data_IF_617838167765
#
_entry.id   IF_617838167765
#
_cell.length_a   1.000
_cell.length_b   1.000
_cell.length_c   1.000
_cell.angle_alpha   90.00
_cell.angle_beta   90.00
_cell.angle_gamma   90.00
#
_symmetry.space_group_name_H-M   'P 1'
#
loop_
_entity.id
_entity.type
_entity.pdbx_description
1 polymer ?
#
# COMPACT_ATOMS: atom_id res chain seq x y z
N UNK A 1 -10.53 -31.91 -4.36
CA UNK A 1 -9.37 -33.29 -4.16
C UNK A 1 -10.37 -34.47 -4.19
N UNK A 2 -9.90 -35.25 -4.97
CA UNK A 2 -10.41 -36.56 -4.52
C UNK A 2 -9.44 -37.43 -4.63
N UNK A 3 -9.70 -38.37 -3.84
CA UNK A 3 -8.85 -39.82 -2.86
C UNK A 3 -9.81 -40.59 -3.74
N UNK A 4 -8.98 -41.78 -4.27
CA UNK A 4 -9.72 -42.87 -5.21
C UNK A 4 -8.85 -43.66 -4.24
N UNK A 5 -9.03 -44.67 -3.73
CA UNK A 5 -8.97 -46.01 -3.60
C UNK A 5 -9.69 -47.61 -4.43
N UNK A 6 -8.29 -47.93 -4.70
CA UNK A 6 -8.76 -48.84 -5.45
C UNK A 6 -8.34 -50.36 -5.17
N UNK A 7 -8.88 -52.26 -5.13
CA UNK A 7 -8.97 -52.80 -4.62
C UNK A 7 -7.89 -53.61 -5.53
N UNK A 8 -7.19 -54.36 -4.60
CA UNK A 8 -5.86 -55.50 -5.39
C UNK A 8 -6.98 -56.13 -6.22
N UNK A 9 -6.16 -56.39 -7.50
CA UNK A 9 -6.76 -57.49 -8.53
C UNK A 9 -6.24 -59.24 -8.48
N UNK A 10 -5.45 -59.28 -7.45
CA UNK A 10 -5.18 -60.74 -7.45
C UNK A 10 -5.74 -61.16 -5.79
N UNK A 11 -6.17 -60.22 -4.83
CA UNK A 11 -6.62 -60.77 -3.58
C UNK A 11 -7.62 -59.89 -3.42
N UNK A 12 -9.01 -60.80 -3.68
CA UNK A 12 -10.12 -59.54 -3.24
C UNK A 12 -10.50 -59.82 -1.59
N UNK A 13 -9.61 -60.35 -0.47
CA UNK A 13 -9.68 -60.29 0.20
C UNK A 13 -8.87 -58.87 0.98
N UNK A 14 -8.03 -58.50 0.49
CA UNK A 14 -7.00 -57.80 0.64
C UNK A 14 -7.73 -55.85 0.37
N UNK A 15 -8.19 -55.15 1.23
CA UNK A 15 -8.67 -53.69 0.73
C UNK A 15 -7.25 -52.63 1.06
N UNK A 16 -7.23 -51.64 0.07
CA UNK A 16 -6.78 -50.44 0.85
C UNK A 16 -7.10 -50.01 1.90
N UNK A 17 -5.83 -49.48 2.65
CA UNK A 17 -6.11 -48.92 4.26
C UNK A 17 -5.78 -47.35 4.29
N UNK A 18 -6.72 -46.80 3.96
CA UNK A 18 -5.74 -45.36 4.50
C UNK A 18 -5.79 -44.94 5.77
N UNK A 19 -4.68 -44.68 6.42
CA UNK A 19 -4.42 -44.82 8.14
C UNK A 19 -4.16 -43.17 8.18
N UNK A 20 -4.00 -42.50 7.78
CA UNK A 20 -3.80 -41.02 7.56
C UNK A 20 -3.79 -40.46 6.53
N UNK A 21 -4.49 -39.29 6.80
CA UNK A 21 -4.26 -38.10 5.27
C UNK A 21 -4.34 -36.67 6.00
N UNK A 22 -3.24 -35.64 5.77
CA UNK A 22 -3.44 -34.44 5.91
C UNK A 22 -3.80 -33.41 4.66
N UNK A 23 -4.92 -32.79 5.15
CA UNK A 23 -5.03 -31.34 4.30
C UNK A 23 -4.32 -30.00 5.14
N UNK A 24 -3.56 -29.33 4.67
CA UNK A 24 -3.07 -28.22 4.76
C UNK A 24 -3.67 -26.99 3.44
N UNK A 25 -4.74 -25.89 3.99
CA UNK A 25 -4.77 -25.03 3.42
C UNK A 25 -3.93 -23.98 4.17
N UNK A 26 -3.14 -23.40 3.50
CA UNK A 26 -2.26 -22.14 3.77
C UNK A 26 -3.00 -20.66 2.86
N UNK A 27 -3.84 -19.97 4.16
CA UNK A 27 -4.36 -18.87 3.30
C UNK A 27 -3.15 -18.36 2.33
N UNK A 28 -3.17 -17.68 1.31
CA UNK A 28 -2.56 -16.91 0.48
C UNK A 28 -2.47 -15.40 1.39
N UNK A 29 -1.69 -15.01 1.52
CA UNK A 29 -1.02 -13.87 2.00
C UNK A 29 -2.00 -13.03 1.20
N UNK A 30 -2.83 -11.84 1.63
CA UNK A 30 -3.28 -10.75 0.64
C UNK A 30 -1.75 -9.76 0.64
N UNK A 31 -2.00 -9.86 -0.43
CA UNK A 31 -0.55 -8.82 -1.59
C UNK A 31 -1.18 -7.63 -1.17
N UNK A 32 -0.82 -7.18 -0.48
CA UNK A 32 -1.00 -5.84 -0.12
C UNK A 32 0.25 -5.03 -0.77
N UNK A 33 -0.66 -4.01 -1.92
CA UNK A 33 0.59 -3.21 -2.81
C UNK A 33 1.04 -2.01 -1.92
N UNK A 34 2.43 -2.12 -1.79
CA UNK A 34 2.94 -0.76 -1.25
C UNK A 34 3.77 -0.01 -2.54
N UNK A 35 3.13 1.40 -2.02
CA UNK A 35 3.31 2.47 -3.00
C UNK A 35 3.91 3.31 -2.14
N UNK A 36 5.19 3.99 -2.75
CA UNK A 36 6.10 4.90 -2.31
C UNK A 36 6.51 6.25 -3.30
N UNK A 37 5.82 7.34 -3.08
CA UNK A 37 4.99 8.46 -3.62
C UNK A 37 5.86 9.46 -2.76
N UNK A 38 7.16 9.98 -3.80
CA UNK A 38 7.32 11.85 -3.40
C UNK A 38 6.65 12.40 -3.76
N UNK A 39 6.13 13.47 -2.98
CA UNK A 39 5.06 14.09 -2.77
C UNK A 39 6.31 15.74 -2.79
N UNK A 40 5.69 16.73 -3.79
CA UNK A 40 6.50 17.81 -3.61
C UNK A 40 6.00 19.03 -2.80
N UNK A 41 6.10 19.79 -1.92
CA UNK A 41 5.59 20.52 -0.94
C UNK A 41 5.90 21.98 -1.38
N UNK A 42 6.00 22.42 -2.43
CA UNK A 42 6.23 23.79 -2.51
C UNK A 42 5.20 24.82 -2.02
N UNK A 43 5.41 26.00 -1.63
CA UNK A 43 4.86 26.96 -1.35
C UNK A 43 4.17 27.68 -2.44
N UNK A 44 4.69 28.03 -3.22
CA UNK A 44 4.66 28.08 -5.08
C UNK A 44 4.69 27.01 -6.24
N UNK A 45 3.65 26.39 -6.68
CA UNK A 45 3.92 25.58 -7.70
C UNK A 45 3.94 26.58 -9.46
N UNK A 46 4.84 26.53 -9.76
CA UNK A 46 4.35 26.50 -11.24
C UNK A 46 4.57 25.12 -12.49
N UNK A 47 2.89 25.02 -12.48
CA UNK A 47 2.40 23.71 -12.96
C UNK A 47 2.63 23.97 -14.35
N UNK A 48 3.48 22.82 -15.37
CA UNK A 48 4.07 23.11 -16.94
C UNK A 48 2.43 23.55 -17.73
N UNK A 49 1.37 23.67 -17.59
CA UNK A 49 0.42 24.37 -17.86
C UNK A 49 -0.42 24.89 -17.13
N UNK A 50 -0.63 26.23 -17.12
CA UNK A 50 -1.57 26.82 -15.78
C UNK A 50 -0.93 28.11 -15.40
N UNK A 51 -1.38 28.75 -14.72
CA UNK A 51 -1.41 29.56 -14.02
C UNK A 51 0.12 29.19 -12.56
N UNK A 52 0.45 30.32 -11.96
CA UNK A 52 1.55 29.54 -10.85
C UNK A 52 0.29 29.77 -9.60
N UNK A 53 0.77 28.32 -8.88
CA UNK A 53 -0.67 27.96 -7.63
C UNK A 53 0.10 28.29 -5.97
N UNK A 54 -0.31 29.29 -5.19
CA UNK A 54 0.10 29.38 -4.17
C UNK A 54 -0.68 27.46 -2.88
N UNK A 55 0.40 27.20 -2.46
CA UNK A 55 -0.51 26.06 -1.18
C UNK A 55 0.17 26.40 -0.19
N UNK A 56 -0.76 26.08 0.91
CA UNK A 56 -0.54 26.21 2.09
C UNK A 56 0.21 24.64 2.31
N UNK A 57 1.68 24.82 2.75
CA UNK A 57 2.45 23.52 3.13
C UNK A 57 2.42 22.59 4.04
N UNK A 58 1.91 23.98 4.81
CA UNK A 58 1.57 22.97 6.49
C UNK A 58 0.71 21.98 6.81
N UNK A 59 -0.38 23.06 5.99
CA UNK A 59 -2.08 22.05 6.01
C UNK A 59 -1.77 20.86 4.98
N UNK A 60 -1.02 20.83 4.17
CA UNK A 60 -1.20 19.64 3.01
C UNK A 60 -0.15 18.72 4.07
N UNK A 61 0.68 19.04 5.04
CA UNK A 61 1.37 17.86 5.90
C UNK A 61 0.30 18.20 7.03
N UNK A 62 -0.28 18.45 7.85
CA UNK A 62 -1.56 18.70 8.84
C UNK A 62 -2.44 17.01 8.10
N UNK A 63 -3.06 17.58 6.62
CA UNK A 63 -3.75 16.86 6.28
C UNK A 63 -3.43 15.68 6.18
N UNK A 64 -1.77 15.28 5.84
CA UNK A 64 -1.44 14.14 5.17
C UNK A 64 -1.32 12.81 6.65
N UNK A 65 -0.77 13.72 7.87
CA UNK A 65 -0.97 13.32 9.09
C UNK A 65 -2.06 12.69 9.96
N UNK A 66 -2.69 13.65 9.46
CA UNK A 66 -4.39 13.41 9.56
C UNK A 66 -4.91 11.95 8.91
N UNK A 67 -4.74 11.56 7.47
CA UNK A 67 -4.69 10.41 6.96
C UNK A 67 -3.85 9.33 7.32
N UNK A 68 -3.41 9.61 7.71
CA UNK A 68 -1.98 8.60 8.51
C UNK A 68 -2.51 8.01 9.75
N UNK A 69 -2.86 9.14 10.67
CA UNK A 69 -3.44 8.79 11.79
C UNK A 69 -5.19 7.97 12.28
N UNK A 70 -5.34 8.03 11.20
CA UNK A 70 -7.22 7.81 11.09
C UNK A 70 -7.02 6.63 10.48
N UNK A 71 -6.09 5.94 9.77
CA UNK A 71 -6.15 5.43 8.61
C UNK A 71 -6.99 5.34 7.41
N UNK A 72 -7.46 6.41 7.75
CA UNK A 72 -8.78 6.52 6.51
C UNK A 72 -8.36 5.93 4.61
N UNK A 73 -9.34 5.44 4.51
CA UNK A 73 -9.08 4.76 2.79
C UNK A 73 -9.20 6.53 1.94
N UNK A 74 -8.41 6.28 1.11
CA UNK A 74 -8.11 6.83 0.27
C UNK A 74 -7.71 6.89 -1.04
N UNK A 75 -8.31 7.52 -2.62
CA UNK A 75 -8.37 7.15 -3.50
C UNK A 75 -6.60 7.73 -3.93
N UNK A 76 -5.97 6.69 -4.55
CA UNK A 76 -4.67 7.05 -4.69
C UNK A 76 -4.05 6.53 -6.38
N UNK A 77 -4.48 7.44 -7.60
CA UNK A 77 -4.08 7.48 -9.12
C UNK A 77 -3.06 7.19 -9.22
N UNK A 78 -2.59 6.60 -10.41
CA UNK A 78 -1.26 6.17 -11.19
C UNK A 78 -1.35 6.17 -12.62
N UNK A 79 -1.71 7.25 -13.35
CA UNK A 79 -1.77 7.27 -14.83
C UNK A 79 -3.60 7.33 -14.89
N UNK A 80 -3.96 6.03 -15.36
CA UNK A 80 -5.11 5.53 -15.68
C UNK A 80 -5.32 4.69 -14.53
N UNK A 81 -4.94 4.69 -13.92
CA UNK A 81 -5.59 3.35 -12.38
C UNK A 81 -5.58 3.93 -11.54
N UNK A 82 -6.99 3.58 -10.80
CA UNK A 82 -6.66 4.17 -9.32
C UNK A 82 -7.01 2.86 -8.24
N UNK A 83 -6.29 3.25 -6.92
CA UNK A 83 -6.06 2.60 -5.86
C UNK A 83 -6.88 3.26 -4.80
N UNK A 84 -7.59 1.97 -3.89
CA UNK A 84 -7.79 2.23 -2.44
C UNK A 84 -6.15 2.25 -1.57
N UNK A 85 -6.43 3.11 -0.84
CA UNK A 85 -4.89 2.89 -0.08
C UNK A 85 -5.51 3.81 1.19
N UNK A 86 -4.57 3.37 2.20
CA UNK A 86 -4.31 4.32 3.27
C UNK A 86 -2.65 4.20 3.09
N UNK A 87 -2.53 5.52 4.14
CA UNK A 87 -1.24 6.41 4.46
C UNK A 87 -0.74 5.36 5.69
N UNK A 88 0.56 4.51 5.74
CA UNK A 88 0.88 3.58 6.30
C UNK A 88 2.55 4.47 6.79
N UNK A 89 2.39 5.69 5.78
CA UNK A 89 4.09 6.17 6.45
C UNK A 89 4.16 7.73 5.66
N UNK A 90 4.90 8.31 6.76
CA UNK A 90 4.98 9.79 6.32
C UNK A 90 6.51 10.43 6.59
N UNK A 91 7.64 9.81 5.53
CA UNK A 91 9.00 10.57 6.01
C UNK A 91 9.03 12.11 5.85
N UNK A 92 9.11 12.72 6.23
CA UNK A 92 9.45 14.01 6.07
C UNK A 92 11.21 14.13 6.39
N UNK A 93 12.21 14.42 5.15
CA UNK A 93 13.37 14.95 5.30
C UNK A 93 14.61 13.42 5.28
N UNK A 94 14.84 13.02 4.28
CA UNK A 94 15.73 12.37 3.30
C UNK A 94 16.34 13.59 3.04
N UNK A 95 17.13 14.28 3.75
CA UNK A 95 18.46 15.17 3.01
C UNK A 95 17.79 16.58 1.89
N UNK A 96 16.44 16.87 1.62
CA UNK A 96 15.94 17.72 1.03
C UNK A 96 14.90 18.66 1.74
N UNK A 97 14.35 17.94 2.30
CA UNK A 97 13.71 19.15 3.15
C UNK A 97 13.70 20.31 3.78
N UNK A 98 14.04 21.47 3.78
CA UNK A 98 14.55 22.79 4.37
C UNK A 98 13.29 23.99 4.68
N UNK A 99 13.33 23.36 6.07
CA UNK A 99 12.46 23.98 7.22
C UNK A 99 12.79 25.67 6.41
N UNK A 100 12.30 26.81 5.66
CA UNK A 100 12.30 28.17 5.75
C UNK A 100 11.97 28.86 6.96
N UNK A 101 13.21 29.30 7.63
CA UNK A 101 13.31 30.04 9.09
C UNK A 101 12.06 31.31 8.77
N UNK A 102 12.34 31.68 7.16
CA UNK A 102 11.86 33.18 7.28
C UNK A 102 10.24 32.88 7.08
N UNK A 103 9.73 32.14 6.64
CA UNK A 103 8.15 31.77 6.54
C UNK A 103 7.49 30.96 7.18
N UNK A 104 8.23 30.13 7.64
CA UNK A 104 8.17 28.97 8.71
C UNK A 104 6.99 27.94 8.16
N UNK A 105 7.70 27.83 6.25
CA UNK A 105 6.60 26.83 6.00
C UNK A 105 7.94 25.49 5.52
N UNK A 106 7.47 24.54 5.93
CA UNK A 106 8.39 23.04 4.94
C UNK A 106 8.50 23.53 3.26
N UNK A 107 9.52 23.48 2.74
CA UNK A 107 9.77 23.27 0.71
C UNK A 107 10.98 22.41 1.11
N UNK A 108 10.14 21.22 -0.17
CA UNK A 108 10.97 20.47 -0.41
C UNK A 108 9.75 18.72 -0.82
N UNK A 109 10.58 17.79 -0.56
CA UNK A 109 9.77 16.20 -0.48
C UNK A 109 9.45 15.69 0.38
N UNK A 110 8.11 15.35 0.46
CA UNK A 110 7.82 13.97 1.75
C UNK A 110 7.38 12.90 0.90
N UNK A 111 7.86 11.98 1.50
CA UNK A 111 8.00 10.66 1.27
C UNK A 111 6.71 9.94 1.71
N UNK A 112 5.92 9.94 0.75
CA UNK A 112 4.61 9.11 1.37
C UNK A 112 4.64 7.79 0.85
N UNK A 113 4.24 6.91 2.55
CA UNK A 113 4.31 5.37 1.68
C UNK A 113 2.60 4.79 2.17
N UNK A 114 1.96 4.13 0.95
CA UNK A 114 0.86 3.75 1.01
C UNK A 114 0.38 2.52 0.51
N UNK A 115 -0.54 1.71 1.50
CA UNK A 115 -0.52 0.25 1.18
C UNK A 115 -2.17 0.11 0.83
N UNK A 116 -2.24 -0.73 -0.28
CA UNK A 116 -3.40 -1.16 -1.13
C UNK A 116 -4.14 -1.91 0.07
N UNK A 117 -5.87 -1.43 -0.16
CA UNK A 117 -6.67 -1.83 0.72
C UNK A 117 -7.37 -2.89 -0.31
N UNK A 118 -7.85 -4.07 -0.34
CA UNK A 118 -8.65 -5.18 -0.93
C UNK A 118 -9.88 -4.81 -0.64
#
# INVERSE_FOLDING_TARGET
LTLTLERDGSDATLGPCLRWWHLRALPAPDTTQRFLVPLRLHHQESPPRGPVRVVDTLAEIEFLAELMQTQQIVTYQEGRTSYNVHIANLEHGGGTGKWNPIDHRMQGICMVEMLSVE
#
